data_IF_099178720293
#
_entry.id   IF_099178720293
#
_cell.length_a   1.000
_cell.length_b   1.000
_cell.length_c   1.000
_cell.angle_alpha   90.00
_cell.angle_beta   90.00
_cell.angle_gamma   90.00
#
_symmetry.space_group_name_H-M   'P 1'
#
loop_
_entity.id
_entity.type
_entity.pdbx_description
1 polymer ?
#
# COMPACT_ATOMS: atom_id res chain seq x y z
N UNK A 1 11.93 5.17 -20.81
CA UNK A 1 10.73 4.69 -20.25
C UNK A 1 11.19 3.84 -19.49
N UNK A 2 10.26 3.67 -17.94
CA UNK A 2 11.00 2.93 -17.24
C UNK A 2 10.12 1.54 -17.42
N UNK A 3 11.47 0.58 -17.61
CA UNK A 3 11.31 -0.87 -17.77
C UNK A 3 10.48 -1.50 -16.14
N UNK A 4 9.79 -2.32 -16.84
CA UNK A 4 8.46 -2.95 -15.36
C UNK A 4 8.71 -4.61 -15.42
N UNK A 5 8.98 -5.24 -14.17
CA UNK A 5 8.58 -6.40 -14.21
C UNK A 5 8.28 -7.01 -13.03
N UNK A 6 7.48 -8.49 -12.95
CA UNK A 6 6.74 -8.51 -11.63
C UNK A 6 8.00 -10.30 -12.03
N UNK A 7 8.16 -10.17 -10.80
CA UNK A 7 8.97 -11.19 -9.85
C UNK A 7 8.34 -11.55 -8.75
N UNK A 8 8.40 -13.04 -8.56
CA UNK A 8 8.82 -13.70 -7.52
C UNK A 8 9.63 -13.49 -6.37
N UNK A 9 9.72 -12.62 -4.97
CA UNK A 9 10.34 -12.16 -4.18
C UNK A 9 11.67 -13.37 -4.34
N UNK A 10 11.76 -14.82 -4.38
CA UNK A 10 12.21 -15.89 -4.54
C UNK A 10 13.34 -15.63 -5.80
N UNK A 11 12.91 -15.01 -6.62
CA UNK A 11 13.44 -15.08 -7.59
C UNK A 11 14.39 -13.71 -7.67
N UNK A 12 14.40 -13.05 -6.86
CA UNK A 12 15.13 -11.25 -6.42
C UNK A 12 16.75 -11.70 -6.31
N UNK A 13 17.76 -10.62 -7.14
CA UNK A 13 19.28 -11.15 -6.69
C UNK A 13 19.37 -10.44 -5.74
N UNK A 14 20.13 -10.54 -4.76
CA UNK A 14 20.95 -9.68 -3.46
C UNK A 14 21.23 -8.58 -3.50
N UNK A 15 21.43 -8.02 -4.85
CA UNK A 15 21.82 -6.81 -5.71
C UNK A 15 20.41 -6.12 -5.68
N UNK A 16 19.80 -6.00 -6.28
CA UNK A 16 18.48 -6.10 -6.53
C UNK A 16 17.94 -5.28 -4.97
N UNK A 17 17.63 -6.47 -3.45
CA UNK A 17 17.34 -6.29 -2.79
C UNK A 17 18.47 -5.14 -1.88
N UNK A 18 19.36 -5.18 -2.32
CA UNK A 18 20.26 -4.20 -1.18
C UNK A 18 20.35 -2.47 -1.95
N UNK A 19 20.03 -2.81 -3.32
CA UNK A 19 19.27 -1.22 -4.11
C UNK A 19 17.55 -0.82 -3.83
N UNK A 20 16.90 -2.08 -3.22
CA UNK A 20 15.82 -1.56 -2.90
C UNK A 20 15.64 -1.22 -1.29
N UNK A 21 16.62 -1.36 -1.06
CA UNK A 21 16.85 -0.65 0.88
C UNK A 21 17.22 0.25 0.33
N UNK A 22 18.66 0.43 -0.61
CA UNK A 22 19.32 1.83 -0.45
C UNK A 22 18.08 2.99 -0.94
N UNK A 23 16.83 2.67 -1.84
CA UNK A 23 16.12 3.44 -2.44
C UNK A 23 15.03 4.46 -1.11
N UNK A 24 15.02 3.01 -0.45
CA UNK A 24 14.05 3.03 0.90
C UNK A 24 14.82 4.23 2.02
N UNK A 25 15.87 4.04 1.81
CA UNK A 25 16.93 4.89 2.93
C UNK A 25 16.77 6.10 2.00
N UNK A 26 16.53 6.90 1.09
CA UNK A 26 16.49 8.27 0.57
C UNK A 26 15.47 8.86 1.12
N UNK A 27 13.89 8.53 1.48
CA UNK A 27 12.53 8.40 1.65
C UNK A 27 12.13 8.15 2.84
N UNK A 28 12.43 6.99 3.84
CA UNK A 28 12.14 6.82 4.78
C UNK A 28 13.31 7.11 5.84
N UNK A 29 13.06 7.56 7.04
CA UNK A 29 14.11 7.41 8.49
C UNK A 29 13.64 5.78 9.37
N UNK A 30 14.70 5.54 10.19
CA UNK A 30 14.67 4.26 10.83
C UNK A 30 14.66 3.15 10.38
N UNK A 31 14.87 2.96 9.28
CA UNK A 31 14.84 1.60 8.72
C UNK A 31 16.09 1.01 9.21
N UNK A 32 15.48 -0.45 9.66
CA UNK A 32 16.54 -1.18 9.80
C UNK A 32 16.54 -2.32 8.05
N UNK A 33 17.87 -2.94 7.76
CA UNK A 33 17.80 -3.79 7.09
C UNK A 33 17.42 -5.13 7.42
N UNK A 34 17.47 -5.72 8.50
CA UNK A 34 16.51 -6.89 8.79
C UNK A 34 15.34 -7.24 8.63
N UNK A 35 14.45 -5.91 9.11
CA UNK A 35 13.46 -5.96 8.72
C UNK A 35 12.91 -5.77 7.75
N UNK A 36 13.40 -5.00 7.47
CA UNK A 36 12.94 -4.58 5.47
C UNK A 36 12.89 -6.30 5.05
N UNK A 37 14.59 -6.63 4.98
CA UNK A 37 14.20 -7.92 4.51
C UNK A 37 13.26 -9.00 5.01
N UNK A 38 13.16 -9.33 6.04
CA UNK A 38 11.98 -10.02 7.18
C UNK A 38 10.73 -9.94 6.20
N UNK A 39 10.00 -8.50 5.80
CA UNK A 39 9.33 -7.97 5.54
C UNK A 39 9.03 -8.29 3.94
N UNK A 40 10.35 -8.14 3.32
CA UNK A 40 10.21 -8.61 2.03
C UNK A 40 10.26 -10.35 1.68
N UNK A 41 10.97 -10.75 2.50
CA UNK A 41 10.92 -12.01 2.68
C UNK A 41 9.48 -12.95 2.28
N UNK A 42 8.32 -12.29 3.45
CA UNK A 42 7.41 -12.98 3.29
C UNK A 42 6.23 -12.37 2.19
N UNK A 43 7.26 -11.43 1.18
CA UNK A 43 5.96 -11.48 0.20
C UNK A 43 6.05 -12.32 -1.20
N UNK A 44 4.85 -12.31 -1.68
CA UNK A 44 4.91 -13.23 -2.77
C UNK A 44 5.47 -12.71 -3.82
N UNK A 45 4.96 -11.22 -4.33
CA UNK A 45 5.45 -10.99 -5.52
C UNK A 45 6.55 -9.21 -5.28
N UNK A 46 7.35 -8.55 -6.48
CA UNK A 46 7.78 -7.76 -6.31
C UNK A 46 7.78 -6.61 -8.13
N UNK A 47 7.26 -5.40 -7.92
CA UNK A 47 6.85 -5.11 -9.25
C UNK A 47 7.68 -4.68 -8.92
N UNK A 48 9.35 -3.94 -9.85
CA UNK A 48 9.87 -3.82 -10.09
C UNK A 48 9.95 -2.58 -11.32
N UNK A 49 10.57 -1.32 -11.16
CA UNK A 49 10.57 -0.23 -11.92
C UNK A 49 12.29 -0.24 -12.32
N UNK A 50 12.47 -0.23 -13.54
CA UNK A 50 14.20 0.10 -13.75
C UNK A 50 14.11 1.18 -14.88
N UNK A 51 15.21 2.00 -14.53
CA UNK A 51 16.05 2.60 -15.31
C UNK A 51 16.66 1.99 -17.16
N UNK A 52 17.38 2.36 -17.69
CA UNK A 52 17.58 1.69 -18.97
C UNK A 52 18.97 1.50 -18.51
N UNK A 53 19.41 2.17 -18.23
CA UNK A 53 21.13 1.25 -17.34
C UNK A 53 20.79 0.49 -16.16
N UNK A 54 19.51 -0.18 -15.72
CA UNK A 54 19.21 -1.27 -15.30
C UNK A 54 18.99 -0.87 -13.14
N UNK A 55 19.39 0.55 -13.02
CA UNK A 55 19.06 0.97 -11.69
C UNK A 55 17.77 0.62 -11.42
N UNK A 56 17.10 0.64 -10.56
CA UNK A 56 16.29 0.50 -9.66
C UNK A 56 15.60 2.23 -9.39
N UNK A 57 14.48 2.33 -10.13
CA UNK A 57 13.69 3.27 -10.14
C UNK A 57 12.47 3.56 -8.86
N UNK A 58 11.96 2.01 -8.91
CA UNK A 58 11.00 2.37 -7.98
C UNK A 58 10.53 1.01 -7.41
N UNK A 59 9.91 0.11 -7.15
CA UNK A 59 9.41 -1.07 -6.12
C UNK A 59 7.90 -1.08 -5.52
N UNK A 60 6.86 -2.14 -5.65
CA UNK A 60 6.09 -2.30 -4.65
C UNK A 60 6.14 -3.80 -4.25
N UNK A 61 5.78 -4.06 -2.94
CA UNK A 61 5.96 -5.90 -2.79
C UNK A 61 4.51 -5.89 -2.61
N UNK A 62 4.24 -7.08 -2.67
CA UNK A 62 2.50 -7.82 -2.32
C UNK A 62 2.90 -9.00 -1.78
N UNK A 63 1.35 -9.57 -0.98
CA UNK A 63 1.22 -10.90 -0.44
C UNK A 63 0.16 -11.13 -0.30
N UNK A 64 -0.85 -12.09 -0.96
CA UNK A 64 -2.09 -12.61 -0.64
C UNK A 64 -2.13 -13.33 0.65
N UNK A 65 -3.56 -12.27 1.56
CA UNK A 65 -3.85 -12.68 2.36
C UNK A 65 -5.18 -13.48 2.45
N UNK A 66 -5.51 -14.32 3.26
CA UNK A 66 -6.68 -15.78 3.25
C UNK A 66 -7.15 -15.29 5.06
N UNK A 67 -8.47 -14.39 4.50
CA UNK A 67 -8.79 -14.47 5.89
C UNK A 67 -10.35 -15.23 6.30
N UNK A 68 -10.38 -15.74 6.91
CA UNK A 68 -11.69 -16.43 7.16
C UNK A 68 -12.30 -15.95 8.52
N UNK A 69 -13.42 -14.97 7.87
CA UNK A 69 -14.24 -14.38 8.62
C UNK A 69 -15.63 -14.71 8.00
N UNK A 70 -16.52 -14.99 9.44
CA UNK A 70 -17.69 -15.83 9.27
C UNK A 70 -17.88 -17.44 8.61
N UNK A 71 -16.84 -18.21 8.48
CA UNK A 71 -16.70 -19.01 7.89
C UNK A 71 -16.66 -18.80 5.71
N UNK A 72 -16.70 -17.87 5.40
CA UNK A 72 -16.27 -17.15 3.95
C UNK A 72 -14.59 -16.72 4.56
N UNK A 73 -13.65 -17.37 3.28
CA UNK A 73 -12.60 -16.87 2.76
C UNK A 73 -12.62 -15.96 2.22
N UNK A 74 -11.90 -14.64 2.83
CA UNK A 74 -11.27 -13.36 1.78
C UNK A 74 -10.02 -13.51 1.42
N UNK A 75 -10.23 -12.85 0.78
CA UNK A 75 -9.04 -12.93 -0.35
C UNK A 75 -8.24 -11.84 -0.42
N UNK A 76 -7.22 -11.21 -0.04
CA UNK A 76 -6.93 -9.60 0.14
C UNK A 76 -5.31 -9.48 -0.57
N UNK A 77 -5.26 -8.83 -1.13
CA UNK A 77 -3.76 -8.40 -1.56
C UNK A 77 -3.53 -7.43 -0.99
N UNK A 78 -2.12 -7.58 0.24
CA UNK A 78 -1.53 -6.99 0.76
C UNK A 78 -0.56 -5.70 -0.06
N UNK A 79 -0.43 -4.76 0.48
CA UNK A 79 1.09 -3.79 -0.45
C UNK A 79 1.59 -3.96 0.50
N UNK A 80 3.25 -4.28 0.60
CA UNK A 80 4.08 -4.16 1.36
C UNK A 80 4.90 -2.68 1.10
N UNK A 81 6.28 -2.40 1.52
CA UNK A 81 7.23 -1.29 0.87
C UNK A 81 6.67 -1.39 -0.30
N UNK A 82 6.46 0.32 -0.72
CA UNK A 82 6.50 0.72 -1.96
C UNK A 82 7.14 2.41 -2.10
N UNK A 83 7.78 2.49 -3.13
CA UNK A 83 8.98 3.38 -3.22
C UNK A 83 8.93 3.64 -4.27
N UNK A 84 8.76 4.92 -5.14
CA UNK A 84 9.38 5.31 -6.39
C UNK A 84 10.40 6.46 -5.94
N UNK A 85 11.57 6.50 -6.78
CA UNK A 85 12.21 7.86 -6.75
C UNK A 85 11.82 9.23 -7.58
N UNK A 86 11.85 10.01 -6.33
CA UNK A 86 11.29 11.50 -6.58
C UNK A 86 11.50 11.63 -7.80
N UNK A 87 12.54 11.75 -8.81
CA UNK A 87 12.17 12.06 -10.24
C UNK A 87 10.91 11.47 -10.50
N UNK A 88 10.45 10.40 -10.31
CA UNK A 88 9.10 9.68 -10.93
C UNK A 88 8.05 10.34 -10.56
N UNK A 89 7.92 10.92 -9.22
CA UNK A 89 6.64 10.84 -8.71
C UNK A 89 6.15 12.24 -9.65
N UNK A 90 4.44 11.94 -9.52
CA UNK A 90 3.79 12.77 -10.15
C UNK A 90 3.18 11.77 -11.77
N UNK A 91 3.95 10.76 -11.61
CA UNK A 91 3.99 9.87 -12.89
C UNK A 91 2.80 9.15 -12.50
N UNK A 92 2.35 8.28 -14.19
CA UNK A 92 1.03 7.17 -13.34
C UNK A 92 2.04 5.76 -13.33
N UNK A 93 3.91 5.82 -13.40
CA UNK A 93 4.26 4.73 -14.10
C UNK A 93 3.69 3.59 -12.74
N UNK A 94 3.62 3.68 -11.26
CA UNK A 94 3.47 2.80 -10.40
C UNK A 94 2.05 2.48 -10.48
N UNK A 95 1.32 3.61 -10.86
CA UNK A 95 -0.76 3.58 -10.75
C UNK A 95 -0.97 2.11 -11.83
N UNK A 96 -0.53 2.32 -13.42
CA UNK A 96 -0.64 2.09 -14.62
C UNK A 96 -0.22 0.42 -14.05
N UNK A 97 0.99 0.10 -13.60
CA UNK A 97 1.42 -1.04 -13.59
C UNK A 97 0.85 -1.75 -12.51
N UNK A 98 0.44 -1.30 -11.62
CA UNK A 98 -0.27 -1.86 -10.64
C UNK A 98 -1.47 -2.48 -10.60
N UNK A 99 -2.26 -1.59 -11.75
CA UNK A 99 -3.52 -2.04 -11.94
C UNK A 99 -3.80 -3.07 -12.92
N UNK A 100 -2.62 -2.99 -14.01
CA UNK A 100 -2.77 -4.01 -15.18
C UNK A 100 -2.15 -5.14 -14.27
N UNK A 101 -1.17 -5.32 -12.94
CA UNK A 101 -0.52 -6.44 -12.15
C UNK A 101 -1.89 -7.04 -11.48
N UNK A 102 -2.20 -6.29 -10.76
CA UNK A 102 -3.62 -6.64 -10.40
C UNK A 102 -5.20 -7.76 -11.27
N UNK A 103 -5.36 -7.26 -12.27
CA UNK A 103 -6.16 -7.34 -13.39
C UNK A 103 -5.94 -8.59 -13.86
N UNK A 104 -4.84 -8.84 -13.94
CA UNK A 104 -4.29 -10.04 -14.59
C UNK A 104 -3.96 -11.02 -13.37
N UNK A 105 -4.22 -10.74 -12.20
CA UNK A 105 -4.63 -11.66 -11.04
C UNK A 105 -5.86 -12.68 -10.91
N UNK A 106 -5.63 -14.12 -10.90
CA UNK A 106 -7.04 -14.96 -11.04
C UNK A 106 -7.82 -14.30 -9.89
N UNK A 107 -7.35 -14.15 -8.53
CA UNK A 107 -8.30 -13.18 -7.44
C UNK A 107 -9.38 -12.38 -8.59
N UNK A 108 -8.96 -11.61 -8.81
CA UNK A 108 -9.53 -10.51 -9.61
C UNK A 108 -10.86 -11.03 -10.19
N UNK A 109 -10.47 -12.14 -11.05
CA UNK A 109 -11.19 -12.66 -12.28
C UNK A 109 -12.72 -13.61 -11.29
N UNK A 110 -12.09 -14.06 -10.08
CA UNK A 110 -12.94 -14.55 -9.29
C UNK A 110 -14.13 -13.95 -8.25
N UNK A 111 -13.50 -12.44 -8.24
CA UNK A 111 -14.10 -11.80 -7.70
C UNK A 111 -13.93 -12.05 -5.94
N UNK A 112 -14.67 -11.30 -5.33
CA UNK A 112 -14.51 -11.36 -3.81
C UNK A 112 -13.08 -11.17 -2.93
N UNK A 113 -12.29 -9.98 -4.11
CA UNK A 113 -11.20 -9.57 -3.74
C UNK A 113 -11.00 -7.94 -3.50
N UNK A 114 -10.09 -7.65 -2.43
CA UNK A 114 -9.93 -6.51 -1.42
C UNK A 114 -8.31 -6.30 -1.87
N UNK A 115 -8.13 -5.09 -2.01
CA UNK A 115 -7.12 -4.34 -1.49
C UNK A 115 -6.87 -3.87 -0.19
N UNK A 116 -5.67 -4.25 0.37
CA UNK A 116 -5.01 -3.53 2.02
C UNK A 116 -4.14 -3.38 1.93
N UNK A 117 -4.15 -1.85 2.37
CA UNK A 117 -2.88 -1.17 2.02
C UNK A 117 -2.41 -0.11 3.49
N UNK A 118 -1.51 -0.30 4.34
CA UNK A 118 -1.05 0.37 5.50
C UNK A 118 -0.39 1.30 4.94
N UNK A 119 -1.31 2.62 5.64
CA UNK A 119 -1.11 4.47 4.97
C UNK A 119 -0.37 4.88 6.18
N UNK A 120 0.80 4.53 5.63
CA UNK A 120 1.84 5.77 6.68
C UNK A 120 2.03 7.12 6.45
N UNK A 121 1.45 7.58 5.32
CA UNK A 121 1.30 8.88 5.00
C UNK A 121 -0.15 9.54 4.13
N UNK A 122 -0.33 10.72 4.32
CA UNK A 122 -1.77 10.96 3.56
C UNK A 122 -1.98 11.08 1.66
N UNK A 123 -0.56 11.44 1.22
CA UNK A 123 -0.08 11.20 -0.16
C UNK A 123 -0.77 9.17 -0.55
N UNK A 124 0.22 8.48 0.04
CA UNK A 124 -0.42 6.95 0.18
C UNK A 124 -2.00 6.58 0.64
N UNK A 125 -2.65 7.23 1.47
CA UNK A 125 -3.90 7.40 1.81
C UNK A 125 -4.72 8.16 0.44
N UNK A 126 -4.28 9.26 0.14
CA UNK A 126 -4.68 10.15 -1.37
C UNK A 126 -5.09 8.96 -2.45
N UNK A 127 -4.26 7.75 -2.80
CA UNK A 127 -4.63 7.00 -3.89
C UNK A 127 -6.01 6.38 -3.97
N UNK A 128 -6.87 6.10 -2.24
CA UNK A 128 -8.02 5.99 -2.36
C UNK A 128 -8.95 6.35 -3.00
N UNK A 129 -8.87 7.84 -2.47
CA UNK A 129 -10.44 8.19 -3.36
C UNK A 129 -10.16 9.34 -4.81
N UNK A 130 -8.68 9.36 -5.10
CA UNK A 130 -8.59 9.10 -6.49
C UNK A 130 -8.98 7.76 -7.35
N UNK A 131 -8.77 6.73 -7.30
CA UNK A 131 -9.06 5.94 -8.28
C UNK A 131 -10.02 4.93 -7.42
N UNK A 132 -10.68 4.88 -5.97
CA UNK A 132 -11.57 3.85 -5.77
C UNK A 132 -13.02 4.32 -5.43
N UNK A 133 -13.90 3.98 -6.04
CA UNK A 133 -15.63 4.46 -5.75
C UNK A 133 -15.65 3.71 -4.07
N UNK A 134 -14.94 1.94 -3.64
CA UNK A 134 -15.51 2.10 -2.37
C UNK A 134 -14.18 1.00 -1.66
N UNK A 135 -13.94 1.99 -0.68
CA UNK A 135 -12.90 1.89 -0.31
C UNK A 135 -12.99 2.30 1.63
N UNK A 136 -12.54 1.98 2.15
CA UNK A 136 -12.48 2.50 3.99
C UNK A 136 -11.14 2.39 4.69
N UNK A 137 -11.27 3.14 5.68
CA UNK A 137 -12.14 4.05 6.15
C UNK A 137 -11.72 5.47 5.34
N UNK A 138 -12.74 5.94 5.34
CA UNK A 138 -13.46 6.86 4.61
C UNK A 138 -14.35 8.61 5.30
N UNK A 139 -14.21 9.82 5.37
CA UNK A 139 -14.98 10.99 5.54
C UNK A 139 -15.99 10.95 5.97
N UNK A 140 -17.17 10.35 4.87
CA UNK A 140 -18.41 10.15 4.45
C UNK A 140 -18.94 9.05 4.65
N UNK A 141 -18.40 8.10 5.00
CA UNK A 141 -19.10 6.94 5.09
C UNK A 141 -18.55 6.30 6.37
N UNK A 142 -19.08 5.56 7.16
CA UNK A 142 -19.01 4.79 8.18
C UNK A 142 -18.21 3.21 7.38
N UNK A 143 -17.51 2.76 8.40
CA UNK A 143 -16.72 1.51 7.80
C UNK A 143 -17.52 0.38 8.16
N UNK A 144 -18.01 -0.27 6.56
CA UNK A 144 -18.98 -1.59 6.65
C UNK A 144 -18.39 -3.05 7.56
N UNK A 145 -19.29 -3.36 8.33
CA UNK A 145 -18.90 -4.38 9.28
C UNK A 145 -18.02 -5.47 8.62
N UNK A 146 -18.27 -6.04 7.42
CA UNK A 146 -17.45 -6.92 6.62
C UNK A 146 -15.81 -6.37 6.54
N UNK A 147 -15.73 -5.02 6.42
CA UNK A 147 -14.70 -4.50 6.19
C UNK A 147 -13.80 -3.93 7.24
N UNK A 148 -14.61 -4.10 8.50
CA UNK A 148 -13.73 -3.60 9.56
C UNK A 148 -13.77 -4.90 10.17
N UNK A 149 -14.25 -6.05 9.89
CA UNK A 149 -13.35 -7.79 9.81
C UNK A 149 -12.71 -7.89 9.39
N UNK A 150 -12.52 -7.60 7.71
CA UNK A 150 -11.24 -7.56 7.20
C UNK A 150 -9.98 -6.56 8.05
N UNK A 151 -10.11 -5.46 8.31
CA UNK A 151 -8.82 -4.65 8.86
C UNK A 151 -8.68 -5.54 10.28
N UNK A 152 -9.68 -5.76 11.09
CA UNK A 152 -9.03 -6.43 12.68
C UNK A 152 -8.72 -7.62 11.72
N UNK A 153 -8.86 -8.71 10.91
CA UNK A 153 -8.44 -10.20 10.52
C UNK A 153 -7.36 -10.05 10.75
N UNK A 154 -6.72 -8.56 9.78
CA UNK A 154 -5.53 -8.65 9.53
C UNK A 154 -4.34 -7.82 10.14
N UNK A 155 -4.95 -7.40 11.00
CA UNK A 155 -4.20 -6.31 11.79
C UNK A 155 -3.61 -7.52 13.06
N UNK A 156 -4.65 -8.02 13.39
CA UNK A 156 -4.21 -9.38 14.45
C UNK A 156 -3.32 -10.25 13.82
N UNK A 157 -3.65 -10.92 12.53
CA UNK A 157 -2.49 -11.83 11.90
C UNK A 157 -1.19 -10.82 11.78
N UNK A 158 -1.25 -10.22 11.60
CA UNK A 158 0.41 -9.05 11.19
C UNK A 158 0.61 -8.51 12.19
N UNK A 159 0.17 -7.86 13.35
CA UNK A 159 1.02 -6.64 14.04
C UNK A 159 -0.38 -6.75 15.22
N UNK A 160 -0.14 -8.06 15.87
CA UNK A 160 -1.45 -8.37 17.24
C UNK A 160 -1.11 -7.20 18.34
N UNK A 161 0.47 -7.02 18.47
CA UNK A 161 0.66 -6.39 19.37
C UNK A 161 0.35 -4.73 19.81
N UNK A 162 0.72 -4.34 18.51
CA UNK A 162 0.76 -2.79 17.88
C UNK A 162 -0.38 -1.88 17.25
N UNK A 163 -0.84 -3.23 17.28
CA UNK A 163 -3.06 -2.27 16.99
C UNK A 163 -3.77 -1.93 17.67
N UNK A 164 -4.05 -0.73 17.11
CA UNK A 164 -5.20 -0.28 18.03
C UNK A 164 -6.54 -0.45 17.32
N UNK A 165 -7.00 -1.09 17.99
CA UNK A 165 -9.23 -1.75 17.35
C UNK A 165 -9.47 -0.18 17.13
N UNK A 166 -9.52 0.38 18.53
CA UNK A 166 -10.25 1.55 18.53
C UNK A 166 -10.67 2.22 17.17
N UNK A 167 -9.42 2.93 17.21
CA UNK A 167 -8.60 3.95 15.96
C UNK A 167 -8.66 3.11 14.32
N UNK A 168 -8.14 1.78 14.22
CA UNK A 168 -7.73 1.33 13.04
C UNK A 168 -6.54 1.47 12.59
N UNK A 169 -5.63 1.89 13.86
CA UNK A 169 -4.22 2.18 13.67
C UNK A 169 -3.55 1.29 13.83
N UNK A 170 -2.17 0.64 13.16
CA UNK A 170 -1.01 0.30 13.67
C UNK A 170 0.16 1.18 14.06
N UNK A 171 0.57 1.01 15.60
CA UNK A 171 1.46 1.87 16.12
C UNK A 171 3.24 1.36 16.41
N UNK A 172 3.58 0.84 15.07
CA UNK A 172 4.44 -0.05 15.34
C UNK A 172 5.73 1.12 15.52
N UNK A 173 5.84 1.87 15.36
CA UNK A 173 6.84 3.00 15.53
C UNK A 173 8.36 2.72 14.75
N UNK A 174 7.96 1.74 13.64
CA UNK A 174 9.32 1.49 13.39
C UNK A 174 10.41 1.82 12.39
N UNK A 175 9.54 2.98 11.49
CA UNK A 175 9.89 3.81 10.69
C UNK A 175 8.91 4.64 9.86
N UNK A 176 9.75 5.87 9.19
CA UNK A 176 8.41 7.12 8.71
C UNK A 176 8.93 7.48 7.89
N UNK A 177 8.45 8.35 7.49
CA UNK A 177 8.77 9.25 5.85
C UNK A 177 9.73 10.20 6.38
N UNK A 178 10.55 10.55 5.61
CA UNK A 178 11.77 11.73 6.39
C UNK A 178 10.80 13.16 6.21
N UNK A 179 11.20 14.02 7.35
CA UNK A 179 10.42 15.42 6.80
C UNK A 179 11.00 16.03 6.02
N UNK A 180 10.87 16.72 4.99
CA UNK A 180 10.97 17.51 3.94
C UNK A 180 10.72 16.52 2.68
N UNK A 181 10.36 15.26 2.82
CA UNK A 181 9.98 15.00 1.70
C UNK A 181 8.54 14.58 1.01
N UNK A 182 7.59 14.86 1.93
CA UNK A 182 6.25 14.47 1.86
C UNK A 182 5.44 15.11 2.82
N UNK A 183 5.98 16.60 3.53
CA UNK A 183 5.41 17.24 4.45
C UNK A 183 3.49 17.42 3.90
N UNK A 184 3.07 17.90 5.13
CA UNK A 184 1.36 18.14 4.88
C UNK A 184 1.87 19.92 4.74
N UNK A 185 1.41 20.69 4.24
CA UNK A 185 1.30 22.22 4.44
C UNK A 185 -0.40 22.17 4.54
N UNK A 186 -1.01 23.10 5.53
CA UNK A 186 -1.94 23.92 5.71
C UNK A 186 -3.41 23.52 4.24
N UNK A 187 -2.77 23.92 3.11
CA UNK A 187 -3.58 23.90 1.70
C UNK A 187 -4.22 22.68 1.70
N UNK A 188 -3.23 21.39 2.03
CA UNK A 188 -3.36 20.29 1.58
C UNK A 188 -4.98 19.56 2.55
N UNK A 189 -5.51 20.58 3.87
CA UNK A 189 -6.12 20.17 4.79
C UNK A 189 -7.34 21.06 4.07
N UNK A 190 -7.52 21.29 2.85
CA UNK A 190 -9.31 22.00 2.73
C UNK A 190 -9.57 20.21 1.57
N UNK A 191 -8.70 19.45 1.17
CA UNK A 191 -8.68 18.82 1.03
C UNK A 191 -9.65 17.45 2.36
N UNK A 192 -11.28 17.19 2.19
CA UNK A 192 -11.89 16.53 3.15
C UNK A 192 -11.10 14.74 3.71
N UNK A 193 -10.74 14.24 2.42
CA UNK A 193 -9.80 12.69 2.58
C UNK A 193 -8.38 13.14 3.66
N UNK A 194 -7.61 14.48 3.19
CA UNK A 194 -6.31 14.97 3.34
C UNK A 194 -6.94 15.40 5.36
N UNK A 195 -7.95 16.23 5.34
CA UNK A 195 -8.36 16.20 6.53
C UNK A 195 -8.37 14.96 7.27
N UNK A 196 -9.03 14.34 7.18
CA UNK A 196 -9.80 13.03 7.87
C UNK A 196 -8.56 11.83 8.16
N UNK A 197 -7.54 12.23 6.81
CA UNK A 197 -6.86 11.49 7.40
C UNK A 197 -5.73 12.01 8.71
N UNK A 198 -5.47 13.12 8.58
CA UNK A 198 -4.71 14.09 9.45
C UNK A 198 -5.42 13.72 10.96
N UNK A 199 -6.35 13.89 10.92
CA UNK A 199 -7.35 13.81 12.26
C UNK A 199 -7.02 12.71 12.86
N UNK A 200 -7.90 11.40 11.97
CA UNK A 200 -7.87 10.02 12.45
C UNK A 200 -6.76 9.42 12.55
N UNK A 201 -4.99 9.87 12.21
CA UNK A 201 -3.93 9.43 12.61
C UNK A 201 -2.94 10.52 12.27
N UNK A 202 -2.88 11.45 13.62
CA UNK A 202 -2.23 12.13 13.87
C UNK A 202 -0.82 11.95 14.00
N UNK A 203 -0.57 10.35 14.20
CA UNK A 203 1.04 10.04 14.90
C UNK A 203 1.22 9.54 13.09
N UNK A 204 0.61 10.03 12.14
CA UNK A 204 1.74 9.39 10.85
C UNK A 204 3.16 10.06 10.58
N UNK A 205 3.10 11.05 11.45
CA UNK A 205 4.58 11.97 11.30
C UNK A 205 5.86 10.75 12.28
N UNK A 206 5.33 9.90 13.09
CA UNK A 206 6.08 9.43 13.62
C UNK A 206 5.87 7.70 12.90
N UNK A 207 5.10 7.72 12.09
CA UNK A 207 5.27 5.97 11.21
C UNK A 207 3.90 5.24 11.95
N UNK A 208 3.16 5.96 12.45
CA UNK A 208 1.54 5.16 12.79
C UNK A 208 0.62 5.00 11.50
N UNK A 209 0.64 4.00 10.92
CA UNK A 209 -0.54 3.46 9.62
C UNK A 209 -1.52 3.23 9.95
N UNK A 210 -2.47 3.76 9.44
CA UNK A 210 -4.24 3.49 9.09
C UNK A 210 -4.26 2.47 8.06
N UNK A 211 -4.91 1.84 8.61
CA UNK A 211 -5.38 0.27 8.31
C UNK A 211 -6.54 0.62 6.75
N UNK A 212 -5.95 0.43 6.30
CA UNK A 212 -7.17 1.06 4.59
C UNK A 212 -7.67 -0.36 3.74
N UNK A 213 -9.12 -0.21 3.51
CA UNK A 213 -9.22 -1.74 2.43
C UNK A 213 -10.04 -1.13 1.44
N UNK A 214 -9.67 -1.41 0.08
CA UNK A 214 -10.40 -1.13 -1.30
C UNK A 214 -10.96 -2.22 -2.20
N UNK A 215 -12.35 -2.48 -2.80
CA UNK A 215 -12.56 -3.51 -3.07
C UNK A 215 -12.18 -3.33 -4.49
N UNK A 216 -11.45 -4.59 -4.76
CA UNK A 216 -10.86 -4.96 -6.04
C UNK A 216 -11.76 -5.75 -7.12
N UNK A 217 -12.98 -4.53 -7.75
CA UNK A 217 -13.73 -4.93 -8.21
C UNK A 217 -14.17 -3.63 -9.64
N UNK A 218 -14.36 -4.01 -10.98
CA UNK A 218 -15.09 -2.88 -11.60
C UNK A 218 -15.85 -1.98 -10.98
N UNK A 219 -16.71 -2.39 -9.74
CA UNK A 219 -17.87 -1.07 -8.92
C UNK A 219 -17.02 -0.69 -8.46
N UNK A 220 -15.79 -1.21 -7.77
CA UNK A 220 -14.61 -0.74 -6.43
C UNK A 220 -14.02 0.02 -6.87
N UNK A 221 -13.46 -0.29 -8.44
CA UNK A 221 -12.41 0.77 -9.22
C UNK A 221 -13.28 2.05 -9.75
N UNK A 222 -12.56 2.84 -10.01
CA UNK A 222 -13.33 3.95 -10.96
C UNK A 222 -12.79 3.88 -12.86
N UNK A 223 -14.06 4.28 -13.47
CA UNK A 223 -13.92 3.81 -15.13
C UNK A 223 -13.55 4.15 -15.06
N UNK A 224 -12.60 5.49 -15.48
CA UNK A 224 -11.00 5.83 -16.04
C UNK A 224 -9.94 4.68 -15.88
N UNK A 225 -10.06 3.72 -14.69
CA UNK A 225 -8.97 2.77 -14.35
C UNK A 225 -8.86 1.59 -15.28
N UNK A 226 -10.27 1.54 -15.85
CA UNK A 226 -10.36 0.11 -16.53
C UNK A 226 -9.65 -0.02 -17.34
N UNK A 227 -9.24 0.95 -17.69
CA UNK A 227 -8.01 1.46 -19.24
C UNK A 227 -6.94 0.33 -18.68
N UNK A 228 -6.84 0.01 -17.75
CA UNK A 228 -5.12 -0.68 -17.22
C UNK A 228 -5.87 -2.33 -16.98
N UNK A 229 -6.45 -2.51 -17.44
CA UNK A 229 -6.99 -3.80 -17.24
C UNK A 229 -6.64 -5.12 -18.41
N UNK A 230 -6.57 -6.07 -17.80
CA UNK A 230 -5.79 -7.19 -19.35
C UNK A 230 -6.63 -8.18 -19.13
#
# INVERSE_FOLDING_TARGET
MLKNEVLPVSGLAEADVSQMYELMLKYYSNLDPGIFRNDLNEKDHVLLFREDDGTIAGFTSSLIIRLNIAGVVRKLLYSGDTVMDRKYWGMSHLQNYWFTYISSLPEFKEGDFYWLLLSKGYRTYRFLPYYFNLFWPRYDAPTPPLVKAMIEGFANLKFPDVFDRASGIIRSGCDYVKPGVADMEERHLQDLHIEYFARVNPGYVRGDELVCVAELSYRGIKDFVHQYFV
#
